data_IF_196819424143
#
_entry.id   IF_196819424143
#
_cell.length_a   1.000
_cell.length_b   1.000
_cell.length_c   1.000
_cell.angle_alpha   90.00
_cell.angle_beta   90.00
_cell.angle_gamma   90.00
#
_symmetry.space_group_name_H-M   'P 1'
#
loop_
_entity.id
_entity.type
_entity.pdbx_description
1 polymer ?
#
# COMPACT_ATOMS: atom_id res chain seq x y z
N UNK A 1 -39.63 -5.92 21.93
CA UNK A 1 -38.21 -5.24 21.93
C UNK A 1 -37.19 -6.13 22.00
N UNK A 2 -36.97 -7.11 22.91
CA UNK A 2 -35.56 -8.72 22.78
C UNK A 2 -35.35 -8.75 21.67
N UNK A 3 -36.39 -9.35 21.40
CA UNK A 3 -36.10 -10.27 19.54
C UNK A 3 -35.81 -9.48 18.53
N UNK A 4 -36.65 -8.55 18.18
CA UNK A 4 -36.11 -7.78 17.48
C UNK A 4 -34.44 -6.99 17.07
N UNK A 5 -34.40 -6.60 18.01
CA UNK A 5 -33.19 -6.14 18.51
C UNK A 5 -32.09 -7.53 18.43
N UNK A 6 -31.85 -8.39 18.48
CA UNK A 6 -31.56 -9.92 18.77
C UNK A 6 -31.22 -9.88 16.87
N UNK A 7 -32.57 -10.21 16.36
CA UNK A 7 -32.61 -9.94 14.58
C UNK A 7 -31.94 -9.45 13.90
N UNK A 8 -31.62 -8.00 14.13
CA UNK A 8 -31.48 -6.73 13.58
C UNK A 8 -29.61 -7.23 14.12
N UNK A 9 -29.09 -7.32 15.13
CA UNK A 9 -27.93 -8.00 15.57
C UNK A 9 -27.13 -9.03 14.57
N UNK A 10 -27.91 -9.93 14.16
CA UNK A 10 -27.86 -11.54 13.36
C UNK A 10 -27.97 -10.62 12.28
N UNK A 11 -28.62 -10.02 11.90
CA UNK A 11 -28.33 -9.69 10.21
C UNK A 11 -27.30 -8.90 9.85
N UNK A 12 -27.23 -8.28 11.07
CA UNK A 12 -25.48 -7.29 10.72
C UNK A 12 -24.30 -8.15 10.76
N UNK A 13 -24.06 -8.94 11.66
CA UNK A 13 -23.15 -9.97 11.80
C UNK A 13 -23.12 -11.01 10.32
N UNK A 14 -24.09 -11.30 10.06
CA UNK A 14 -23.89 -12.09 8.47
C UNK A 14 -23.54 -11.19 7.22
N UNK A 15 -23.46 -9.87 7.32
CA UNK A 15 -23.49 -8.77 6.36
C UNK A 15 -21.77 -8.60 6.48
N UNK A 16 -21.31 -8.03 7.79
CA UNK A 16 -20.02 -7.66 8.09
C UNK A 16 -19.00 -9.74 8.29
N UNK A 17 -19.23 -10.33 8.88
CA UNK A 17 -18.62 -11.31 8.67
C UNK A 17 -17.98 -12.01 7.90
N UNK A 18 -18.82 -12.11 6.38
CA UNK A 18 -17.96 -12.13 5.17
C UNK A 18 -17.28 -10.47 4.57
N UNK A 19 -17.45 -9.42 4.93
CA UNK A 19 -16.55 -8.46 4.47
C UNK A 19 -15.84 -8.20 5.20
N UNK A 20 -15.58 -8.90 6.49
CA UNK A 20 -14.45 -8.79 7.19
C UNK A 20 -13.36 -10.18 6.33
N UNK A 21 -13.82 -11.06 6.07
CA UNK A 21 -13.28 -12.20 5.54
C UNK A 21 -12.45 -11.69 4.22
N UNK A 22 -13.45 -10.75 3.73
CA UNK A 22 -13.38 -10.23 2.10
C UNK A 22 -11.45 -9.21 2.42
N UNK A 23 -11.73 -8.59 3.50
CA UNK A 23 -10.96 -7.45 3.45
C UNK A 23 -9.70 -8.04 4.15
N UNK A 24 -9.82 -9.33 4.82
CA UNK A 24 -8.53 -10.03 5.22
C UNK A 24 -7.94 -10.80 4.47
N UNK A 25 -8.55 -11.49 3.29
CA UNK A 25 -7.60 -11.92 2.11
C UNK A 25 -7.74 -11.25 1.28
N UNK A 26 -7.83 -9.70 1.11
CA UNK A 26 -7.43 -8.42 -0.27
C UNK A 26 -6.08 -8.13 0.85
N UNK A 27 -6.35 -8.27 2.02
CA UNK A 27 -5.06 -7.34 2.84
C UNK A 27 -3.37 -8.14 2.40
N UNK A 28 -3.56 -9.50 2.76
CA UNK A 28 -2.70 -10.92 2.60
C UNK A 28 -2.39 -10.51 1.40
N UNK A 29 -2.93 -10.81 0.50
CA UNK A 29 -2.76 -10.87 -1.09
C UNK A 29 -2.10 -9.43 -1.45
N UNK A 30 -2.35 -8.28 -0.72
CA UNK A 30 -1.68 -6.55 -1.29
C UNK A 30 -0.34 -6.99 -0.55
N UNK A 31 -0.65 -7.23 0.73
CA UNK A 31 0.75 -7.32 1.38
C UNK A 31 1.58 -8.45 0.89
N UNK A 32 1.24 -9.31 0.09
CA UNK A 32 2.16 -10.23 -0.61
C UNK A 32 3.28 -9.65 -1.78
N UNK A 33 2.20 -8.96 -2.65
CA UNK A 33 2.37 -8.39 -3.66
C UNK A 33 3.54 -7.41 -3.49
N UNK A 34 3.18 -6.59 -2.07
CA UNK A 34 3.92 -5.25 -1.72
C UNK A 34 5.96 -5.84 -1.76
N UNK A 35 5.28 -7.09 -0.61
CA UNK A 35 6.52 -7.77 0.15
C UNK A 35 7.50 -7.95 -1.45
N UNK A 36 6.66 -8.79 -2.38
CA UNK A 36 7.47 -9.01 -3.91
C UNK A 36 7.98 -8.49 -4.48
N UNK A 37 7.44 -7.33 -4.57
CA UNK A 37 7.77 -5.92 -5.78
C UNK A 37 8.69 -4.99 -4.64
N UNK A 38 8.44 -4.93 -3.60
CA UNK A 38 9.72 -3.50 -3.35
C UNK A 38 10.79 -3.73 -3.25
N UNK A 39 11.13 -5.22 -2.78
CA UNK A 39 12.41 -5.69 -3.15
C UNK A 39 12.78 -4.68 -4.70
N UNK A 40 12.29 -5.13 -5.04
CA UNK A 40 12.72 -4.93 -6.95
C UNK A 40 12.62 -3.73 -7.17
N UNK A 41 11.88 -2.75 -6.55
CA UNK A 41 11.45 -1.46 -7.32
C UNK A 41 12.31 -0.59 -6.39
N UNK A 42 12.49 -1.16 -5.00
CA UNK A 42 13.35 0.14 -4.49
C UNK A 42 15.03 -0.11 -4.62
N UNK A 43 15.47 -1.31 -4.97
CA UNK A 43 16.92 -1.74 -5.78
C UNK A 43 16.65 -1.17 -7.03
N UNK A 44 16.04 -1.04 -7.81
CA UNK A 44 15.92 -0.06 -8.82
C UNK A 44 15.77 1.17 -9.27
N UNK A 45 15.30 1.51 -8.08
CA UNK A 45 14.98 3.03 -7.99
C UNK A 45 16.07 3.71 -7.10
N UNK A 46 17.09 3.22 -6.51
CA UNK A 46 18.18 3.29 -5.70
C UNK A 46 19.39 3.35 -6.94
N UNK A 47 19.18 2.36 -7.86
CA UNK A 47 20.56 2.04 -8.69
C UNK A 47 20.27 2.99 -9.90
N UNK A 48 19.19 3.49 -10.22
CA UNK A 48 18.83 4.65 -11.01
C UNK A 48 19.13 6.08 -10.33
N UNK A 49 18.55 6.39 -9.36
CA UNK A 49 19.40 7.41 -8.55
C UNK A 49 20.92 7.77 -8.44
N UNK A 50 21.01 6.50 -7.41
CA UNK A 50 22.49 6.50 -7.72
C UNK A 50 23.59 6.64 -9.42
N UNK A 51 22.71 6.18 -10.60
CA UNK A 51 23.43 6.58 -11.49
C UNK A 51 22.96 7.89 -12.32
N UNK A 52 22.19 8.55 -12.22
CA UNK A 52 22.21 10.22 -12.43
C UNK A 52 22.85 11.00 -11.43
N UNK A 53 22.97 10.23 -10.36
CA UNK A 53 24.09 11.48 -9.42
C UNK A 53 25.57 11.09 -9.66
N UNK A 54 25.47 10.01 -10.29
CA UNK A 54 27.08 9.52 -10.60
C UNK A 54 27.63 10.30 -11.93
N UNK A 55 26.68 10.43 -12.86
CA UNK A 55 26.47 10.79 -14.52
C UNK A 55 26.71 12.20 -14.31
N UNK A 56 26.19 12.82 -12.94
CA UNK A 56 25.97 14.28 -12.93
C UNK A 56 27.10 14.54 -12.31
N UNK A 57 28.20 13.67 -11.34
CA UNK A 57 29.54 13.99 -10.77
C UNK A 57 30.71 14.11 -11.80
N UNK A 58 29.84 13.10 -13.01
CA UNK A 58 31.49 12.67 -14.21
C UNK A 58 31.60 13.84 -15.18
N UNK A 59 30.29 14.38 -14.62
CA UNK A 59 30.14 16.06 -15.85
C UNK A 59 29.46 14.80 -17.24
N UNK A 60 29.14 14.07 -17.51
CA UNK A 60 28.57 13.41 -18.60
C UNK A 60 27.01 13.82 -18.75
N UNK A 61 26.61 14.08 -18.21
CA UNK A 61 25.21 14.70 -18.10
C UNK A 61 25.15 16.36 -17.78
N UNK A 62 23.85 16.98 -18.30
CA UNK A 62 23.97 18.16 -18.39
C UNK A 62 23.04 17.80 -16.91
N UNK A 63 23.16 19.70 -15.82
CA UNK A 63 22.30 19.51 -14.55
C UNK A 63 20.63 19.56 -14.80
N UNK A 64 20.62 19.79 -15.91
CA UNK A 64 18.86 19.27 -16.18
C UNK A 64 18.52 18.19 -16.66
N UNK A 65 19.17 17.45 -17.30
CA UNK A 65 19.21 16.15 -17.56
C UNK A 65 19.50 14.94 -17.00
N UNK A 66 20.27 15.35 -15.72
CA UNK A 66 20.90 14.12 -14.53
C UNK A 66 19.61 14.71 -13.24
N UNK A 67 19.01 15.81 -13.53
CA UNK A 67 17.49 16.18 -12.70
C UNK A 67 16.31 15.34 -12.86
N UNK A 68 16.32 15.12 -14.60
CA UNK A 68 14.94 14.43 -14.75
C UNK A 68 15.41 13.01 -14.80
N UNK A 69 16.50 12.39 -14.47
CA UNK A 69 16.93 11.28 -14.60
C UNK A 69 16.62 10.94 -12.78
N UNK A 70 17.42 11.97 -11.93
CA UNK A 70 16.93 11.80 -10.78
C UNK A 70 15.48 11.68 -10.00
N UNK A 71 14.40 12.29 -11.02
CA UNK A 71 13.12 12.33 -11.03
C UNK A 71 12.42 11.27 -11.21
N UNK A 72 12.52 10.47 -12.35
CA UNK A 72 12.80 8.93 -13.22
C UNK A 72 13.09 7.52 -11.59
N UNK A 73 14.00 7.62 -11.43
CA UNK A 73 14.54 7.05 -10.19
C UNK A 73 14.06 7.35 -9.02
N UNK A 74 13.58 8.96 -8.40
CA UNK A 74 12.75 8.79 -7.83
C UNK A 74 11.04 8.49 -7.70
N UNK A 75 10.52 8.69 -8.88
CA UNK A 75 9.09 8.00 -9.07
C UNK A 75 9.28 6.43 -8.85
N UNK A 76 10.15 6.01 -9.45
CA UNK A 76 9.90 4.09 -9.39
C UNK A 76 10.25 3.80 -7.65
N UNK A 77 11.18 4.38 -7.38
CA UNK A 77 11.21 4.04 -5.75
C UNK A 77 10.51 4.58 -4.88
N UNK A 78 9.15 5.19 -5.04
CA UNK A 78 7.84 6.24 -4.38
C UNK A 78 7.04 4.83 -4.96
N UNK A 79 7.11 3.98 -5.65
CA UNK A 79 6.09 3.07 -5.87
C UNK A 79 5.45 1.99 -5.19
N UNK A 80 6.33 1.54 -4.33
CA UNK A 80 6.32 0.68 -2.92
C UNK A 80 6.36 1.19 -1.71
N UNK A 81 6.36 2.79 -1.70
CA UNK A 81 5.52 3.54 -0.40
C UNK A 81 4.62 3.58 -0.61
N UNK A 82 3.70 4.08 -1.94
CA UNK A 82 2.47 4.23 -2.37
C UNK A 82 1.69 2.69 -2.10
N UNK A 83 1.59 1.87 -2.54
CA UNK A 83 1.39 0.30 -2.49
C UNK A 83 1.41 0.36 -0.62
N UNK A 84 2.38 0.52 0.04
CA UNK A 84 2.69 0.37 1.63
C UNK A 84 1.12 1.31 2.40
N UNK A 85 1.02 2.75 1.65
CA UNK A 85 0.34 3.22 1.81
C UNK A 85 -0.78 2.45 2.23
N UNK A 86 -1.41 1.79 1.21
CA UNK A 86 -2.66 0.44 0.63
C UNK A 86 -2.90 -0.36 2.05
N UNK A 87 -1.98 -0.47 2.26
CA UNK A 87 -1.76 -2.01 3.20
C UNK A 87 -2.24 -0.98 4.34
N UNK A 88 -1.99 -0.01 5.00
CA UNK A 88 -2.82 0.84 6.27
C UNK A 88 -4.22 0.85 5.65
N UNK A 89 -3.91 1.74 4.84
CA UNK A 89 -5.68 1.63 4.59
C UNK A 89 -6.62 0.69 4.87
N UNK A 90 -6.11 -0.64 4.39
CA UNK A 90 -7.27 -1.63 4.19
C UNK A 90 -6.99 -2.65 5.83
N UNK A 91 -5.76 -2.19 6.45
CA UNK A 91 -5.95 -2.61 8.31
C UNK A 91 -6.64 -1.31 8.87
N UNK A 92 -6.81 -0.21 8.52
CA UNK A 92 -7.96 0.55 8.95
C UNK A 92 -9.40 0.01 8.62
N UNK A 93 -9.17 -0.40 7.14
CA UNK A 93 -10.82 -0.41 7.62
C UNK A 93 -11.27 -2.27 8.03
N UNK A 94 -10.08 -2.53 8.06
CA UNK A 94 -10.50 -3.58 9.35
C UNK A 94 -10.76 -3.55 10.69
N UNK A 95 -10.17 -2.68 10.81
CA UNK A 95 -10.28 -1.93 11.98
C UNK A 95 -11.74 -1.37 12.54
N UNK A 96 -12.13 -0.30 11.57
CA UNK A 96 -13.32 0.23 11.60
C UNK A 96 -14.70 -1.05 11.60
N UNK A 97 -14.40 -1.96 10.51
CA UNK A 97 -15.16 -2.91 10.51
C UNK A 97 -15.55 -3.39 11.88
N UNK A 98 -14.39 -4.47 12.31
CA UNK A 98 -14.54 -4.56 13.52
C UNK A 98 -14.95 -3.75 14.87
N UNK A 99 -15.24 -2.50 14.58
CA UNK A 99 -15.74 -1.37 15.77
C UNK A 99 -17.10 -1.95 15.09
N UNK A 100 -17.86 -1.93 14.63
CA UNK A 100 -19.35 -2.19 14.40
C UNK A 100 -19.82 -3.12 15.73
N UNK A 101 -18.69 -3.90 15.96
CA UNK A 101 -19.43 -5.45 16.52
C UNK A 101 -19.49 -4.77 17.98
N UNK A 102 -19.01 -3.92 17.98
CA UNK A 102 -18.73 -3.45 19.80
C UNK A 102 -20.14 -2.14 19.89
N UNK A 103 -20.30 -1.98 18.68
CA UNK A 103 -21.88 -0.57 18.99
C UNK A 103 -23.12 -1.46 19.47
#
# INVERSE_FOLDING_TARGET
>A
MKAIRWLLKLMLVMITLPLILAVWLAKWFVVFLHHCSAWIFYLLGSVLLATAILSYLMHQSQGMEALQMLIGGFVIFMIPQVVGGVVVLLELAAVMLRQVWYI
#
